data_IF_733929345731
#
_entry.id   IF_733929345731
#
_cell.length_a   1.000
_cell.length_b   1.000
_cell.length_c   1.000
_cell.angle_alpha   90.00
_cell.angle_beta   90.00
_cell.angle_gamma   90.00
#
_symmetry.space_group_name_H-M   'P 1'
#
loop_
_entity.id
_entity.type
_entity.pdbx_description
1 polymer ?
#
# COMPACT_ATOMS: atom_id res chain seq x y z
N UNK A 1 54.95 -35.13 -11.25
CA UNK A 1 55.24 -33.90 -11.80
C UNK A 1 54.09 -33.49 -12.69
N UNK A 2 53.74 -32.50 -12.34
CA UNK A 2 52.51 -31.62 -13.01
C UNK A 2 51.26 -32.61 -13.45
N UNK A 3 49.70 -32.11 -12.94
CA UNK A 3 49.06 -30.79 -13.48
C UNK A 3 47.96 -31.18 -12.32
N UNK A 4 47.99 -30.66 -10.97
CA UNK A 4 47.49 -29.06 -11.01
C UNK A 4 46.01 -28.81 -11.47
N UNK A 5 44.69 -28.61 -10.15
CA UNK A 5 44.41 -27.54 -9.95
C UNK A 5 43.62 -26.94 -11.15
N UNK A 6 42.41 -27.57 -12.20
CA UNK A 6 41.28 -27.70 -12.88
C UNK A 6 39.90 -27.95 -12.26
N UNK A 7 39.74 -28.74 -11.70
CA UNK A 7 38.70 -29.26 -11.55
C UNK A 7 37.86 -28.76 -9.96
N UNK A 8 39.16 -28.07 -9.47
CA UNK A 8 38.51 -27.45 -8.05
C UNK A 8 37.63 -26.00 -8.38
N UNK A 9 37.36 -25.23 -9.72
CA UNK A 9 36.64 -24.35 -10.61
C UNK A 9 35.34 -24.65 -10.32
N UNK A 10 34.96 -25.68 -10.23
CA UNK A 10 33.09 -25.96 -10.45
C UNK A 10 32.51 -26.06 -8.63
N UNK A 11 33.48 -25.38 -8.07
CA UNK A 11 32.95 -24.94 -6.32
C UNK A 11 32.60 -23.56 -6.40
N UNK A 12 32.93 -23.06 -7.55
CA UNK A 12 32.46 -21.46 -7.51
C UNK A 12 31.82 -20.43 -8.44
N UNK A 13 30.59 -21.58 -9.18
CA UNK A 13 29.61 -20.95 -9.96
C UNK A 13 28.67 -20.90 -8.87
N UNK A 14 28.55 -19.75 -8.51
CA UNK A 14 27.17 -18.90 -8.27
C UNK A 14 26.04 -19.61 -7.83
N UNK A 15 26.25 -19.38 -6.02
CA UNK A 15 25.06 -19.10 -5.41
C UNK A 15 24.42 -17.90 -5.77
N UNK A 16 23.17 -18.41 -7.16
CA UNK A 16 22.89 -17.55 -7.09
C UNK A 16 21.83 -16.54 -6.16
N UNK A 17 22.28 -15.82 -5.44
CA UNK A 17 21.61 -14.80 -4.57
C UNK A 17 20.18 -14.69 -4.52
N UNK A 18 19.85 -15.45 -3.71
CA UNK A 18 18.67 -15.38 -3.58
C UNK A 18 17.83 -14.35 -3.43
N UNK A 19 17.08 -13.75 -4.59
CA UNK A 19 16.36 -12.62 -4.12
C UNK A 19 15.32 -12.73 -3.21
N UNK A 20 16.03 -12.33 -1.99
CA UNK A 20 15.31 -12.87 -0.84
C UNK A 20 14.00 -11.53 -0.88
N UNK A 21 12.88 -11.93 -1.80
CA UNK A 21 11.30 -11.77 -1.98
C UNK A 21 11.08 -12.08 -0.25
N UNK A 22 11.31 -10.17 -0.03
CA UNK A 22 11.16 -10.13 1.20
C UNK A 22 9.19 -10.68 1.41
N UNK A 23 9.00 -11.99 1.76
CA UNK A 23 8.06 -12.17 2.20
C UNK A 23 7.30 -11.59 3.24
N UNK A 24 6.81 -10.23 2.53
CA UNK A 24 5.50 -9.38 2.64
C UNK A 24 3.50 -9.83 2.50
N UNK A 25 3.71 -11.24 3.19
CA UNK A 25 2.44 -12.12 3.29
C UNK A 25 2.20 -12.05 4.36
N UNK A 26 1.40 -10.83 5.18
CA UNK A 26 0.71 -10.30 6.21
C UNK A 26 -0.27 -9.42 5.75
N UNK A 27 -0.80 -9.11 4.06
CA UNK A 27 -1.88 -8.65 4.10
C UNK A 27 -2.77 -9.09 2.55
N UNK A 28 -2.41 -10.56 2.78
CA UNK A 28 -2.75 -11.16 1.56
C UNK A 28 -4.62 -11.36 1.57
N UNK A 29 -5.14 -10.30 1.94
CA UNK A 29 -6.72 -10.45 2.36
C UNK A 29 -7.25 -8.92 2.18
N UNK A 30 -6.52 -8.04 1.85
CA UNK A 30 -7.15 -6.42 1.29
C UNK A 30 -7.24 -6.37 -0.29
N UNK A 31 -8.24 -5.83 -0.49
CA UNK A 31 -8.90 -5.96 -1.96
C UNK A 31 -9.26 -4.20 -1.99
N UNK A 32 -7.75 -4.07 -2.57
CA UNK A 32 -7.93 -2.77 -2.73
C UNK A 32 -8.36 -2.09 -4.51
N UNK A 33 -9.05 -3.07 -5.33
CA UNK A 33 -10.03 -2.95 -6.25
C UNK A 33 -8.84 -2.80 -7.44
N UNK A 34 -9.27 -1.69 -8.17
CA UNK A 34 -7.99 -1.08 -9.81
C UNK A 34 -6.54 -0.03 -8.86
N UNK A 35 -5.56 0.00 -9.59
CA UNK A 35 -4.64 0.74 -9.44
C UNK A 35 -4.51 1.68 -9.09
N UNK A 36 -4.46 2.13 -7.77
CA UNK A 36 -3.71 3.64 -7.20
C UNK A 36 -2.82 3.70 -6.30
N UNK A 37 -2.08 5.02 -5.84
CA UNK A 37 -1.13 5.23 -4.97
C UNK A 37 -1.39 5.98 -3.71
N UNK A 38 -1.61 6.30 -2.43
CA UNK A 38 -1.77 6.81 -1.55
C UNK A 38 -0.33 7.96 -1.79
N UNK A 39 -0.18 9.44 -1.58
CA UNK A 39 0.52 10.08 -2.13
C UNK A 39 1.44 10.75 -0.26
N UNK A 40 2.26 10.81 -0.22
CA UNK A 40 2.61 11.37 0.94
C UNK A 40 2.96 12.95 0.93
N UNK A 41 2.75 13.57 -0.20
CA UNK A 41 3.28 14.65 -0.79
C UNK A 41 1.99 15.51 -1.66
N UNK A 42 1.15 16.63 -0.97
CA UNK A 42 1.90 18.00 -0.32
C UNK A 42 2.32 17.49 1.33
N UNK A 43 1.15 16.68 1.88
CA UNK A 43 1.31 16.09 3.43
C UNK A 43 0.99 15.02 3.43
N UNK A 44 1.40 14.28 4.09
CA UNK A 44 1.01 12.88 4.52
C UNK A 44 -0.42 12.23 4.85
N UNK A 45 -1.13 11.04 4.65
CA UNK A 45 -2.12 10.81 5.23
C UNK A 45 -2.64 11.39 7.00
N UNK A 46 -3.83 12.16 7.08
CA UNK A 46 -3.92 12.38 8.46
C UNK A 46 -5.37 12.56 8.75
N UNK A 47 -5.35 12.65 9.93
CA UNK A 47 -6.79 12.57 11.02
C UNK A 47 -7.66 14.02 10.68
N UNK A 48 -7.98 14.47 10.58
CA UNK A 48 -8.75 16.11 11.01
C UNK A 48 -10.02 15.72 12.06
N UNK A 49 -9.93 15.58 13.13
CA UNK A 49 -11.26 15.41 13.83
C UNK A 49 -11.67 13.49 13.67
N UNK A 50 -13.21 13.87 13.13
CA UNK A 50 -13.27 12.70 12.13
C UNK A 50 -13.29 12.43 10.81
N UNK A 51 -12.62 13.22 10.32
CA UNK A 51 -11.79 13.20 8.99
C UNK A 51 -11.04 12.76 8.37
N UNK A 52 -10.57 12.04 7.84
CA UNK A 52 -9.77 11.02 6.74
C UNK A 52 -9.50 11.81 5.69
N UNK A 53 -8.55 12.81 5.70
CA UNK A 53 -7.69 13.35 4.87
C UNK A 53 -6.20 12.74 4.17
N UNK A 54 -6.62 12.01 2.22
CA UNK A 54 -5.62 11.71 1.68
C UNK A 54 -5.40 12.05 0.61
N UNK A 55 -4.41 12.22 0.20
CA UNK A 55 -3.83 12.37 -1.19
C UNK A 55 -3.53 11.51 -2.58
N UNK A 56 -4.88 10.65 -2.94
CA UNK A 56 -4.58 9.50 -4.06
C UNK A 56 -4.20 10.04 -5.53
N UNK A 57 -3.81 9.01 -5.69
CA UNK A 57 -3.25 9.35 -7.59
C UNK A 57 -3.11 7.77 -8.39
N UNK A 58 -4.11 8.51 -9.59
CA UNK A 58 -3.91 7.07 -10.49
C UNK A 58 -3.96 7.41 -11.89
N UNK A 59 -3.90 6.66 -12.83
CA UNK A 59 -3.95 7.10 -14.01
C UNK A 59 -5.60 6.76 -14.67
N UNK A 60 -5.88 7.61 -15.93
CA UNK A 60 -7.10 7.61 -16.23
C UNK A 60 -7.64 8.65 -17.15
N UNK A 61 -8.28 8.88 -17.89
CA UNK A 61 -8.73 9.34 -19.19
C UNK A 61 -9.40 10.65 -18.19
N UNK A 62 -10.04 10.66 -17.20
CA UNK A 62 -10.79 11.40 -16.36
C UNK A 62 -10.50 11.59 -14.85
N UNK A 63 -10.45 12.86 -13.99
CA UNK A 63 -10.62 12.72 -12.53
C UNK A 63 -11.91 12.32 -12.53
N UNK A 64 -11.95 12.58 -10.97
CA UNK A 64 -13.12 12.41 -10.15
C UNK A 64 -13.37 10.25 -9.92
N UNK A 65 -12.50 9.67 -10.10
CA UNK A 65 -12.52 8.22 -9.42
C UNK A 65 -12.96 7.55 -8.59
N UNK A 66 -14.11 6.92 -8.34
CA UNK A 66 -14.84 6.29 -7.28
C UNK A 66 -14.13 5.69 -6.51
N UNK A 67 -14.23 5.87 -4.88
CA UNK A 67 -12.62 5.08 -4.08
C UNK A 67 -13.85 4.84 -2.76
N UNK A 68 -14.69 3.76 -2.37
CA UNK A 68 -14.97 3.27 -1.15
C UNK A 68 -13.89 3.63 0.33
N UNK A 69 -14.11 3.95 1.40
CA UNK A 69 -13.37 3.85 2.46
C UNK A 69 -13.87 2.18 2.93
N UNK A 70 -13.14 1.26 3.15
CA UNK A 70 -13.03 0.03 3.76
C UNK A 70 -12.28 0.26 5.29
N UNK A 71 -12.78 -0.36 6.18
CA UNK A 71 -12.20 -1.23 8.14
C UNK A 71 -12.41 -2.33 7.97
N UNK A 72 -11.07 -2.60 9.15
CA UNK A 72 -11.33 -3.56 9.89
C UNK A 72 -10.88 -3.44 10.80
N UNK A 73 -11.10 -4.24 12.31
CA UNK A 73 -10.51 -3.93 13.64
C UNK A 73 -9.48 -5.00 14.08
N UNK A 74 -8.65 -4.81 14.03
CA UNK A 74 -7.36 -5.61 14.13
C UNK A 74 -6.64 -5.70 15.69
N UNK A 75 -6.84 -6.60 16.23
CA UNK A 75 -6.07 -7.30 17.55
C UNK A 75 -7.25 -6.60 18.13
N UNK A 76 -7.15 -6.20 19.67
CA UNK A 76 -8.27 -5.69 20.58
C UNK A 76 -8.90 -4.32 20.44
N UNK A 77 -7.70 -3.16 19.67
CA UNK A 77 -8.41 -2.04 19.66
C UNK A 77 -7.59 -1.21 18.53
N UNK A 78 -7.15 -1.81 17.24
CA UNK A 78 -6.64 -1.32 16.20
C UNK A 78 -7.58 -1.45 15.32
N UNK A 79 -7.75 0.01 14.65
CA UNK A 79 -8.31 0.08 13.08
C UNK A 79 -7.53 0.21 12.19
N UNK A 80 -7.50 -1.00 11.04
CA UNK A 80 -7.06 -0.34 9.93
C UNK A 80 -8.15 -0.29 8.72
N UNK A 81 -7.74 0.79 8.05
CA UNK A 81 -8.40 1.27 6.83
C UNK A 81 -7.92 1.17 5.52
N UNK A 82 -8.24 0.80 4.77
CA UNK A 82 -7.68 0.90 3.10
C UNK A 82 -8.78 1.40 2.15
N UNK A 83 -8.53 2.52 1.38
CA UNK A 83 -9.67 2.29 0.01
C UNK A 83 -9.36 1.49 -1.09
N UNK A 84 -10.70 0.88 -1.64
CA UNK A 84 -11.31 0.28 -2.68
C UNK A 84 -11.05 1.24 -3.82
N UNK A 85 -10.40 1.17 -5.16
CA UNK A 85 -10.95 1.69 -5.73
C UNK A 85 -11.94 1.37 -6.58
N UNK A 86 -13.47 1.67 -6.98
CA UNK A 86 -14.00 1.11 -7.42
C UNK A 86 -14.50 1.23 -8.70
N UNK A 87 -13.48 2.44 -9.38
CA UNK A 87 -13.40 2.90 -10.69
C UNK A 87 -12.18 1.71 -11.18
N UNK A 88 -12.74 1.67 -12.90
CA UNK A 88 -11.57 0.37 -13.36
C UNK A 88 -10.84 1.52 -13.90
N UNK A 89 -9.21 1.13 -14.00
CA UNK A 89 -8.11 1.33 -15.04
C UNK A 89 -8.72 1.70 -16.42
N UNK A 90 -8.15 2.98 -16.38
CA UNK A 90 -8.53 3.26 -18.36
C UNK A 90 -7.04 3.35 -18.65
N UNK A 91 -6.80 3.15 -20.59
CA UNK A 91 -5.89 3.13 -20.91
C UNK A 91 -5.93 4.37 -21.37
N UNK A 92 -5.29 5.22 -20.59
CA UNK A 92 -4.71 7.12 -21.06
C UNK A 92 -3.48 7.22 -20.06
N UNK A 93 -2.97 8.09 -20.97
CA UNK A 93 -1.15 8.46 -20.22
C UNK A 93 -1.65 9.07 -19.41
N UNK A 94 -2.78 9.62 -18.90
CA UNK A 94 -3.09 11.02 -18.31
C UNK A 94 -2.62 10.93 -16.89
N UNK A 95 -2.17 11.14 -15.69
CA UNK A 95 -1.97 11.04 -14.08
C UNK A 95 -2.88 12.01 -13.43
N UNK A 96 -3.94 11.40 -12.63
CA UNK A 96 -4.75 12.42 -11.68
C UNK A 96 -4.22 12.11 -10.05
N UNK A 97 -3.81 13.49 -9.61
CA UNK A 97 -3.93 13.71 -7.83
C UNK A 97 -5.26 14.72 -7.32
N UNK A 98 -5.35 13.52 -6.78
CA UNK A 98 -6.55 14.16 -5.85
C UNK A 98 -6.98 14.58 -4.25
N UNK A 99 -6.94 15.21 -3.99
CA UNK A 99 -7.44 15.32 -2.59
C UNK A 99 -8.98 14.93 -2.15
N UNK A 100 -8.80 13.59 -1.12
CA UNK A 100 -9.82 12.94 -1.07
C UNK A 100 -10.37 13.22 0.45
N UNK A 101 -11.60 12.69 1.27
CA UNK A 101 -12.18 13.05 2.54
C UNK A 101 -13.22 12.07 2.87
N UNK A 102 -12.78 11.59 4.16
CA UNK A 102 -13.84 10.75 3.98
C UNK A 102 -14.11 10.74 5.64
N UNK A 103 -15.69 10.75 6.23
CA UNK A 103 -16.02 10.90 7.86
C UNK A 103 -16.00 9.47 8.15
N UNK A 104 -15.00 9.45 9.38
CA UNK A 104 -15.07 8.16 10.40
C UNK A 104 -16.71 7.76 10.81
N UNK A 105 -16.94 6.83 11.62
CA UNK A 105 -17.81 7.00 12.30
C UNK A 105 -17.47 7.47 13.48
N UNK A 106 -18.45 7.51 14.28
CA UNK A 106 -17.75 7.98 15.72
C UNK A 106 -17.24 6.94 16.63
N UNK A 107 -17.70 5.74 16.74
CA UNK A 107 -17.08 5.21 16.97
C UNK A 107 -15.86 4.32 16.89
N UNK A 108 -14.91 5.09 15.71
CA UNK A 108 -13.61 4.82 15.83
C UNK A 108 -12.87 5.62 16.82
N UNK A 109 -13.37 6.66 17.56
CA UNK A 109 -12.45 7.40 19.05
C UNK A 109 -12.49 6.75 19.75
N UNK A 110 -13.37 5.71 19.97
CA UNK A 110 -13.03 4.83 21.62
C UNK A 110 -11.62 3.58 20.97
N UNK A 111 -11.20 3.73 19.30
CA UNK A 111 -10.15 2.96 19.54
C UNK A 111 -8.55 3.27 19.64
N UNK A 112 -7.27 2.40 19.81
CA UNK A 112 -6.30 3.14 20.14
C UNK A 112 -5.63 4.19 19.79
N UNK A 113 -5.54 3.56 18.32
CA UNK A 113 -4.98 3.78 16.87
C UNK A 113 -5.97 3.71 16.36
N UNK A 114 -5.53 4.34 15.15
CA UNK A 114 -6.07 4.21 13.64
C UNK A 114 -5.13 4.00 12.43
N UNK A 115 -4.79 3.38 11.67
CA UNK A 115 -3.93 3.24 10.56
C UNK A 115 -4.46 3.44 9.25
N UNK A 116 -3.86 4.18 7.97
CA UNK A 116 -4.26 3.37 6.85
C UNK A 116 -3.34 2.88 6.15
N UNK A 117 -3.79 1.46 5.59
CA UNK A 117 -3.17 0.60 4.61
C UNK A 117 -3.30 1.06 2.95
N UNK A 118 -1.61 1.44 2.65
CA UNK A 118 -1.87 1.49 0.97
C UNK A 118 -1.83 0.50 0.34
N UNK A 119 -2.38 0.27 -1.14
CA UNK A 119 -1.75 -0.88 -2.04
C UNK A 119 -0.30 -1.81 -1.91
N UNK A 120 0.69 -0.81 -1.73
CA UNK A 120 2.36 -1.23 -1.15
C UNK A 120 2.58 -1.93 0.21
N UNK A 121 1.21 -2.04 0.96
CA UNK A 121 1.28 -2.61 2.37
C UNK A 121 2.40 -1.47 3.24
N UNK A 122 2.57 -0.54 3.04
CA UNK A 122 2.64 0.82 3.88
C UNK A 122 1.42 1.52 4.87
N UNK A 123 1.89 1.21 6.04
CA UNK A 123 1.02 1.58 7.39
C UNK A 123 1.30 3.13 7.46
N UNK A 124 0.34 4.40 7.54
CA UNK A 124 0.33 5.48 7.73
C UNK A 124 -0.54 5.31 8.89
N UNK A 125 0.18 5.55 10.41
CA UNK A 125 -0.40 5.64 11.78
C UNK A 125 -1.45 7.17 11.33
N UNK A 126 -2.37 7.45 12.04
CA UNK A 126 -3.08 8.46 11.83
C UNK A 126 -3.33 9.28 13.16
N UNK A 127 -2.85 10.44 12.97
CA UNK A 127 -3.03 11.27 14.33
C UNK A 127 -3.74 12.24 13.75
#
# INVERSE_FOLDING_TARGET
MRLNLLLLFLLWSITSNGCFSDIGLEDSWIDFGYHYSILEHPSPPTLLHDTLVVHVAYSGCSGGHAFTLQHRISGSSQIELWLHKDTPDQVCDAYWNELRRWRLPESFRTHRSVALVDPRGKRFILR
#
